data_IF_474702197963
#
_entry.id   IF_474702197963
#
_cell.length_a   1.000
_cell.length_b   1.000
_cell.length_c   1.000
_cell.angle_alpha   90.00
_cell.angle_beta   90.00
_cell.angle_gamma   90.00
#
_symmetry.space_group_name_H-M   'P 1'
#
loop_
_entity.id
_entity.type
_entity.pdbx_description
1 polymer ?
#
# COMPACT_ATOMS: atom_id res chain seq x y z
N UNK A 1 24.18 -21.75 -32.06
CA UNK A 1 24.89 -20.94 -31.37
C UNK A 1 24.62 -19.34 -31.71
N UNK A 2 24.36 -18.89 -32.51
CA UNK A 2 24.41 -17.36 -32.76
C UNK A 2 22.74 -16.89 -32.80
N UNK A 3 22.19 -18.02 -33.12
CA UNK A 3 20.39 -17.78 -32.75
C UNK A 3 19.68 -17.63 -31.27
N UNK A 4 20.45 -18.74 -30.93
CA UNK A 4 20.21 -18.48 -29.38
C UNK A 4 20.63 -17.27 -28.57
N UNK A 5 21.67 -16.52 -28.97
CA UNK A 5 22.20 -15.19 -28.47
C UNK A 5 21.54 -14.37 -28.77
N UNK A 6 20.71 -14.45 -30.19
CA UNK A 6 19.58 -13.41 -30.50
C UNK A 6 18.47 -13.69 -29.85
N UNK A 7 17.83 -14.81 -29.49
CA UNK A 7 16.33 -14.93 -28.71
C UNK A 7 16.57 -14.56 -27.59
N UNK A 8 17.65 -15.02 -26.70
CA UNK A 8 18.03 -14.26 -25.48
C UNK A 8 17.94 -12.89 -25.41
N UNK A 9 18.39 -12.35 -26.59
CA UNK A 9 18.40 -10.43 -26.53
C UNK A 9 16.98 -10.20 -26.67
N UNK A 10 16.54 -10.59 -27.50
CA UNK A 10 15.05 -10.50 -27.83
C UNK A 10 14.14 -10.65 -26.47
N UNK A 11 14.66 -11.92 -26.23
CA UNK A 11 13.70 -12.70 -24.36
C UNK A 11 13.89 -11.34 -23.49
N UNK A 12 15.26 -10.59 -23.52
CA UNK A 12 15.21 -9.67 -22.36
C UNK A 12 14.59 -8.17 -22.76
N UNK A 13 14.62 -7.82 -23.79
CA UNK A 13 13.78 -6.86 -24.64
C UNK A 13 12.28 -6.77 -24.01
N UNK A 14 11.98 -8.17 -24.45
CA UNK A 14 10.50 -8.13 -24.05
C UNK A 14 10.23 -7.84 -22.34
N UNK A 15 11.44 -8.64 -21.70
CA UNK A 15 10.73 -8.70 -19.91
C UNK A 15 11.41 -7.07 -19.93
N UNK A 16 12.13 -6.20 -20.08
CA UNK A 16 12.31 -5.13 -19.87
C UNK A 16 11.54 -4.15 -20.33
N UNK A 17 10.86 -3.75 -21.69
CA UNK A 17 9.89 -3.42 -21.52
C UNK A 17 8.31 -3.85 -20.76
N UNK A 18 8.21 -4.94 -20.28
CA UNK A 18 7.28 -5.38 -19.45
C UNK A 18 7.50 -4.60 -17.88
N UNK A 19 8.69 -4.39 -17.44
CA UNK A 19 8.91 -4.11 -16.63
C UNK A 19 8.40 -2.74 -16.27
N UNK A 20 8.99 -1.95 -17.65
CA UNK A 20 8.80 -0.28 -17.53
C UNK A 20 7.43 -0.56 -17.42
N UNK A 21 6.23 -1.01 -18.28
CA UNK A 21 5.14 -0.91 -18.50
C UNK A 21 4.66 -1.68 -17.50
N UNK A 22 5.10 -2.03 -16.52
CA UNK A 22 4.31 -2.57 -14.82
C UNK A 22 4.37 -1.00 -13.69
N UNK A 23 6.09 -0.33 -14.13
CA UNK A 23 6.25 0.48 -13.24
C UNK A 23 5.31 1.42 -13.47
N UNK A 24 5.17 1.75 -15.06
CA UNK A 24 4.29 2.74 -15.40
C UNK A 24 2.75 2.91 -14.19
N UNK A 25 2.44 1.63 -14.74
CA UNK A 25 1.03 1.43 -14.09
C UNK A 25 0.52 1.09 -12.70
N UNK A 26 1.40 0.92 -12.12
CA UNK A 26 1.60 0.78 -10.51
C UNK A 26 2.04 2.65 -10.02
N UNK A 27 2.54 2.95 -11.00
CA UNK A 27 2.65 4.75 -10.90
C UNK A 27 1.36 5.50 -10.82
N UNK A 28 0.42 5.24 -12.15
CA UNK A 28 -1.03 5.29 -12.05
C UNK A 28 -1.99 5.13 -11.17
N UNK A 29 -1.80 3.66 -10.70
CA UNK A 29 -2.92 2.88 -9.52
C UNK A 29 -2.45 3.37 -8.58
N UNK A 30 -1.64 3.63 -7.60
CA UNK A 30 -1.06 4.39 -6.75
C UNK A 30 -1.80 5.87 -6.21
N UNK A 31 -2.29 6.20 -7.55
CA UNK A 31 -3.02 7.40 -7.32
C UNK A 31 -4.20 7.76 -6.45
N UNK A 32 -4.66 6.13 -7.12
CA UNK A 32 -6.11 5.79 -6.38
C UNK A 32 -5.82 6.02 -5.09
N UNK A 33 -5.27 5.87 -4.09
CA UNK A 33 -5.20 6.33 -3.20
C UNK A 33 -5.78 8.24 -2.67
N UNK A 34 -5.47 9.08 -3.27
CA UNK A 34 -5.73 10.32 -3.37
C UNK A 34 -7.64 10.40 -3.15
N UNK A 35 -8.10 9.40 -3.55
CA UNK A 35 -9.71 9.14 -3.30
C UNK A 35 -10.31 8.86 -1.91
N UNK A 36 -9.16 8.10 -1.45
CA UNK A 36 -9.64 7.60 0.32
C UNK A 36 -9.43 8.91 1.17
N UNK A 37 -11.00 9.31 1.62
CA UNK A 37 -11.41 10.14 2.24
C UNK A 37 -11.48 9.69 3.57
N UNK A 38 -11.42 10.33 4.86
CA UNK A 38 -11.82 9.88 5.99
C UNK A 38 -12.94 9.21 6.45
N UNK A 39 -14.14 8.78 5.52
CA UNK A 39 -15.41 8.06 5.67
C UNK A 39 -14.74 7.08 4.92
N UNK A 40 -13.61 6.99 4.37
CA UNK A 40 -13.56 5.85 3.76
C UNK A 40 -13.85 4.54 4.79
N UNK A 41 -14.46 3.27 4.31
CA UNK A 41 -14.56 2.25 5.27
C UNK A 41 -13.63 1.01 5.20
N UNK A 42 -13.38 0.48 6.60
CA UNK A 42 -11.77 -0.26 6.16
C UNK A 42 -12.48 -1.50 7.18
N UNK A 43 -11.82 -2.45 6.79
CA UNK A 43 -12.12 -4.00 7.15
C UNK A 43 -10.21 -4.40 7.65
N UNK A 44 -10.20 -5.32 8.90
CA UNK A 44 -9.05 -5.82 9.24
C UNK A 44 -8.68 -7.28 9.81
N UNK A 45 -8.11 -8.17 9.79
CA UNK A 45 -8.45 -9.28 10.55
C UNK A 45 -8.51 -9.34 11.99
N UNK A 46 -8.75 -10.07 12.61
CA UNK A 46 -8.94 -10.47 14.19
C UNK A 46 -7.60 -10.14 14.94
N UNK A 47 -6.68 -11.01 13.76
CA UNK A 47 -4.90 -10.54 14.44
C UNK A 47 -4.41 -9.52 14.67
N UNK A 48 -4.92 -8.97 13.42
CA UNK A 48 -4.38 -7.37 13.03
C UNK A 48 -4.47 -6.47 13.67
N UNK A 49 -5.67 -6.72 14.22
CA UNK A 49 -6.63 -6.19 15.08
C UNK A 49 -6.19 -6.11 16.75
N UNK A 50 -6.07 -7.51 16.88
CA UNK A 50 -5.02 -7.18 18.54
C UNK A 50 -3.81 -6.66 18.14
N UNK A 51 -3.45 -7.02 17.14
CA UNK A 51 -2.00 -6.43 17.10
C UNK A 51 -1.38 -5.46 17.44
N UNK A 52 -2.27 -4.21 16.41
CA UNK A 52 -1.87 -2.76 15.97
C UNK A 52 -3.10 -2.50 16.98
N UNK A 53 -3.60 -2.82 17.90
CA UNK A 53 -5.03 -2.34 18.72
C UNK A 53 -6.01 -1.66 18.28
N UNK A 54 -6.29 -1.99 17.05
CA UNK A 54 -7.27 -1.16 15.86
C UNK A 54 -8.85 -2.02 15.76
N UNK A 55 -10.35 -1.41 16.17
CA UNK A 55 -11.18 -2.11 15.55
C UNK A 55 -11.36 -2.78 14.28
N UNK A 56 -11.45 -3.95 14.15
CA UNK A 56 -11.70 -4.36 12.95
C UNK A 56 -12.24 -4.33 11.98
N UNK A 57 -13.36 -3.40 12.18
CA UNK A 57 -14.11 -2.47 11.29
C UNK A 57 -13.86 -1.28 12.00
N UNK A 58 -13.80 0.19 10.91
CA UNK A 58 -14.01 1.42 11.39
C UNK A 58 -13.72 1.65 9.75
N UNK A 59 -13.30 3.31 9.79
CA UNK A 59 -13.30 4.80 8.91
C UNK A 59 -12.02 4.93 9.01
N UNK A 60 -11.09 5.40 7.73
CA UNK A 60 -9.62 5.96 7.49
C UNK A 60 -9.91 6.85 8.40
N UNK A 61 -10.38 8.22 8.83
CA UNK A 61 -10.12 8.64 9.80
C UNK A 61 -9.10 10.24 9.18
N UNK A 62 -8.60 10.37 10.31
CA UNK A 62 -7.54 11.57 9.89
C UNK A 62 -6.30 10.63 9.30
N UNK A 63 -6.05 9.78 9.43
CA UNK A 63 -4.98 8.73 8.61
C UNK A 63 -5.23 9.27 7.10
N UNK A 64 -6.40 9.02 6.57
CA UNK A 64 -6.50 9.45 5.27
C UNK A 64 -6.11 10.12 4.77
N UNK A 65 -5.45 11.93 4.80
CA UNK A 65 -5.11 12.80 4.52
C UNK A 65 -3.67 12.04 4.67
N UNK A 66 -2.61 11.81 5.64
CA UNK A 66 -1.47 11.29 5.32
C UNK A 66 -1.18 10.00 4.34
N UNK A 67 -1.69 9.31 3.76
CA UNK A 67 -2.01 8.32 2.45
C UNK A 67 -1.68 8.94 1.34
N UNK A 68 -2.16 10.02 1.56
CA UNK A 68 -2.25 10.51 0.06
C UNK A 68 -1.05 11.19 -0.28
N UNK A 69 -0.24 11.35 0.85
CA UNK A 69 1.14 11.91 0.72
C UNK A 69 2.21 10.86 0.74
N UNK A 70 1.69 9.78 -0.17
CA UNK A 70 2.74 8.97 -0.75
C UNK A 70 4.01 9.12 -1.37
N UNK A 71 4.93 8.51 -1.67
CA UNK A 71 6.19 8.77 -2.12
C UNK A 71 7.43 7.43 -2.80
N UNK A 72 8.02 8.10 -3.43
CA UNK A 72 8.59 6.64 -4.33
C UNK A 72 9.27 5.70 -3.14
N UNK A 73 9.61 4.47 -3.29
CA UNK A 73 10.17 3.75 -1.89
C UNK A 73 11.14 4.11 -1.79
N UNK A 74 12.24 4.67 -2.75
CA UNK A 74 13.10 5.02 -2.15
C UNK A 74 13.52 6.37 -1.25
N UNK A 75 12.11 7.07 -1.25
CA UNK A 75 12.10 8.43 0.30
C UNK A 75 11.85 7.44 1.00
N UNK A 76 11.81 6.27 1.55
CA UNK A 76 11.08 5.95 2.78
C UNK A 76 12.35 6.30 4.33
N UNK A 77 11.58 6.49 4.90
CA UNK A 77 12.13 6.70 6.47
C UNK A 77 11.38 6.16 7.67
N UNK A 78 12.10 5.36 7.95
CA UNK A 78 12.07 4.78 9.55
C UNK A 78 12.51 5.20 10.62
N UNK A 79 12.08 5.59 11.55
CA UNK A 79 12.27 6.16 13.04
C UNK A 79 12.85 4.86 13.78
N UNK A 80 13.90 5.54 14.64
CA UNK A 80 14.18 4.37 15.68
C UNK A 80 12.92 3.82 16.11
N UNK A 81 12.82 2.57 16.89
CA UNK A 81 12.26 1.74 17.72
C UNK A 81 11.94 2.29 19.08
N UNK A 82 10.47 2.75 18.91
CA UNK A 82 10.23 3.19 20.37
C UNK A 82 8.87 2.23 21.35
N UNK A 83 9.32 1.19 20.72
CA UNK A 83 8.36 0.19 21.71
C UNK A 83 6.72 -0.11 20.69
N UNK A 84 6.52 0.77 20.27
CA UNK A 84 5.22 0.26 19.57
C UNK A 84 5.19 -0.78 18.40
N UNK A 85 4.09 -1.00 18.27
CA UNK A 85 3.73 -2.41 17.27
C UNK A 85 4.31 -2.68 15.91
N UNK A 86 4.99 -3.71 14.93
CA UNK A 86 5.58 -3.56 13.84
C UNK A 86 5.12 -4.80 13.06
N UNK A 87 5.32 -4.73 11.75
CA UNK A 87 4.27 -5.71 10.95
C UNK A 87 4.01 -5.17 10.07
N UNK A 88 3.11 -6.29 9.56
CA UNK A 88 2.04 -6.17 8.02
C UNK A 88 1.00 -6.15 8.33
N UNK A 89 0.59 -4.95 8.51
CA UNK A 89 -0.89 -4.43 8.78
C UNK A 89 -1.78 -4.46 6.62
N UNK A 90 -2.98 -5.54 6.83
CA UNK A 90 -3.79 -5.72 6.08
C UNK A 90 -5.27 -5.26 5.92
N UNK A 91 -5.46 -4.08 5.38
CA UNK A 91 -6.68 -3.56 5.54
C UNK A 91 -7.40 -3.81 4.17
N UNK A 92 -8.31 -4.15 4.21
CA UNK A 92 -9.55 -4.31 3.32
C UNK A 92 -10.50 -3.10 3.05
N UNK A 93 -10.97 -2.36 2.25
CA UNK A 93 -11.69 -1.39 1.73
C UNK A 93 -12.21 -1.71 0.14
N UNK A 94 -13.92 -1.99 0.58
CA UNK A 94 -14.21 -2.33 -0.90
C UNK A 94 -13.66 -3.09 -1.59
N UNK A 95 -13.15 -2.84 -2.75
CA UNK A 95 -12.36 -4.00 -3.63
C UNK A 95 -11.04 -4.10 -3.60
N UNK A 96 -10.58 -3.17 -2.49
CA UNK A 96 -8.84 -2.79 -2.47
C UNK A 96 -8.65 -3.57 -0.94
N UNK A 97 -7.38 -4.30 -1.40
CA UNK A 97 -6.59 -4.78 -0.36
C UNK A 97 -5.58 -4.01 -0.19
N UNK A 98 -5.22 -3.02 1.06
CA UNK A 98 -3.67 -2.21 1.41
C UNK A 98 -2.86 -2.90 2.55
N UNK A 99 -1.70 -3.20 2.11
CA UNK A 99 -0.62 -3.54 3.18
C UNK A 99 0.17 -2.58 3.46
N UNK A 100 0.51 -2.29 4.57
CA UNK A 100 0.62 -1.52 5.55
C UNK A 100 2.00 -2.39 6.22
N UNK A 101 3.34 -1.88 5.58
CA UNK A 101 4.51 -1.98 6.40
C UNK A 101 4.64 -0.92 7.60
N UNK A 102 4.75 -1.54 8.96
CA UNK A 102 4.36 -0.96 10.02
C UNK A 102 5.63 -1.26 11.32
N UNK A 103 6.16 -0.22 11.68
CA UNK A 103 7.50 -0.39 12.17
C UNK A 103 7.12 1.15 13.45
N UNK A 104 6.84 0.40 15.21
CA UNK A 104 6.56 1.73 16.18
C UNK A 104 5.44 2.38 15.82
N UNK A 105 3.90 1.35 15.38
CA UNK A 105 3.27 1.94 15.36
C UNK A 105 2.70 2.86 13.64
N UNK A 106 3.80 3.14 12.84
CA UNK A 106 4.23 4.21 11.98
C UNK A 106 4.14 3.12 10.60
N UNK A 107 3.10 3.14 10.26
CA UNK A 107 3.56 2.97 8.32
C UNK A 107 4.38 3.40 7.92
N UNK A 108 5.42 2.69 7.40
CA UNK A 108 6.49 3.30 6.73
C UNK A 108 6.29 2.87 5.18
N UNK A 109 5.68 2.08 4.44
CA UNK A 109 5.48 1.63 3.47
C UNK A 109 3.86 1.24 3.18
N UNK A 110 3.40 1.82 1.77
CA UNK A 110 1.89 0.81 1.30
C UNK A 110 2.24 0.24 0.08
N UNK A 111 1.21 -0.98 -0.26
CA UNK A 111 1.15 -1.43 -1.35
C UNK A 111 -0.23 -1.55 -1.58
N UNK A 112 -1.01 -1.54 -2.76
CA UNK A 112 -2.75 -1.32 -3.26
C UNK A 112 -2.51 -2.35 -4.13
N UNK A 113 -3.82 -3.34 -3.83
CA UNK A 113 -3.85 -4.40 -4.60
C UNK A 113 -5.37 -3.92 -4.84
N UNK A 114 -5.79 -4.56 -5.75
CA UNK A 114 -7.35 -4.19 -6.48
C UNK A 114 -7.86 -5.32 -6.81
N UNK A 115 -9.06 -6.45 -6.69
CA UNK A 115 -10.08 -7.46 -6.93
C UNK A 115 -10.81 -6.64 -7.69
N UNK A 116 -12.04 -7.73 -8.24
CA UNK A 116 -12.96 -7.12 -8.75
C UNK A 116 -13.90 -7.47 -7.83
N UNK A 117 -15.19 -7.32 -7.93
CA UNK A 117 -16.80 -7.92 -7.44
C UNK A 117 -16.50 -9.57 -7.12
N UNK A 118 -15.91 -10.44 -7.87
CA UNK A 118 -15.83 -11.78 -7.78
C UNK A 118 -14.88 -12.34 -6.90
N UNK A 119 -13.98 -11.00 -6.41
CA UNK A 119 -12.83 -11.71 -5.56
C UNK A 119 -11.46 -11.92 -6.53
N UNK A 120 -11.57 -11.83 -7.54
CA UNK A 120 -10.45 -11.93 -8.42
C UNK A 120 -9.51 -11.05 -8.45
N UNK A 121 -7.72 -11.23 -8.48
CA UNK A 121 -7.09 -10.67 -8.78
C UNK A 121 -7.01 -9.55 -10.12
N UNK A 122 -6.94 -8.46 -9.78
CA UNK A 122 -6.78 -7.59 -11.23
C UNK A 122 -5.28 -6.71 -11.26
N UNK A 123 -5.02 -6.28 -10.30
CA UNK A 123 -3.59 -5.48 -10.29
C UNK A 123 -2.74 -5.37 -8.83
N UNK A 124 -1.57 -5.16 -8.73
CA UNK A 124 -1.03 -4.70 -7.45
C UNK A 124 -0.16 -3.71 -8.08
N UNK A 125 -0.16 -2.31 -6.85
CA UNK A 125 1.19 -1.61 -6.97
C UNK A 125 2.45 -1.88 -6.54
N UNK A 126 3.76 -1.71 -6.69
CA UNK A 126 4.93 -1.42 -6.17
C UNK A 126 4.61 -1.03 -4.61
N UNK A 127 5.19 -1.28 -4.16
CA UNK A 127 5.68 -0.59 -2.89
C UNK A 127 5.76 1.01 -2.41
N UNK A 128 5.36 2.03 -2.18
CA UNK A 128 5.47 2.96 -1.87
C UNK A 128 5.89 3.27 -0.12
N UNK A 129 6.34 4.64 -0.52
CA UNK A 129 6.90 5.60 0.88
C UNK A 129 6.00 6.09 1.86
N UNK A 130 5.63 5.73 2.98
CA UNK A 130 4.75 6.71 3.48
C UNK A 130 5.16 6.99 4.78
N UNK A 131 4.53 8.19 5.74
CA UNK A 131 5.05 7.53 7.00
C UNK A 131 3.44 8.29 8.01
N UNK A 132 3.05 7.14 8.31
CA UNK A 132 1.67 7.57 9.11
C UNK A 132 1.22 6.77 10.10
N UNK A 133 0.79 7.33 11.13
CA UNK A 133 0.19 6.82 12.48
C UNK A 133 -0.56 6.04 12.46
N UNK A 134 -0.71 4.76 12.56
CA UNK A 134 -1.99 3.59 12.16
C UNK A 134 -3.21 3.84 13.34
N UNK A 135 -2.62 4.85 14.06
CA UNK A 135 -3.51 4.87 15.43
C UNK A 135 -4.82 6.23 15.07
N UNK A 136 -4.31 7.03 14.00
CA UNK A 136 -5.08 7.86 13.24
C UNK A 136 -6.13 7.18 12.28
N UNK A 137 -6.25 5.80 12.44
CA UNK A 137 -7.75 5.37 11.49
C UNK A 137 -8.83 5.60 12.97
N UNK A 138 -10.10 5.51 12.17
CA UNK A 138 -10.74 6.04 12.78
C UNK A 138 -10.78 6.87 13.77
N UNK A 139 -10.36 8.10 13.54
CA UNK A 139 -10.47 9.31 14.54
C UNK A 139 -11.31 10.34 13.62
N UNK A 140 -11.20 11.48 14.24
CA UNK A 140 -11.77 12.37 13.41
C UNK A 140 -10.88 13.47 12.66
N UNK A 141 -10.54 13.74 11.48
CA UNK A 141 -10.22 14.58 10.89
C UNK A 141 -10.49 16.09 11.31
N UNK A 142 -9.99 16.61 12.45
CA UNK A 142 -10.01 18.12 12.88
C UNK A 142 -9.38 18.71 11.19
N UNK A 143 -10.34 19.45 10.93
CA UNK A 143 -9.85 20.31 9.91
C UNK A 143 -9.10 21.81 10.54
N UNK A 144 -8.10 22.06 9.45
CA UNK A 144 -7.98 23.09 9.50
C UNK A 144 -7.77 24.05 8.72
#
# INVERSE_FOLDING_TARGET
>A
MRYLKFLFVVILLVVFVRIIFWYKESSNNIQLLKSFDSSMPYAISEVDSRRFNLPQKGEFGAMSSCIKKFRSISARRIKDADGGNSGLLRVFSGNYKILLSIYSDEAHSIRLLKFDDSGDYIWQTSSYSINCDVKLMNTIEYGE
#
